data_IF_283280572766
#
_entry.id   IF_283280572766
#
_cell.length_a   1.000
_cell.length_b   1.000
_cell.length_c   1.000
_cell.angle_alpha   90.00
_cell.angle_beta   90.00
_cell.angle_gamma   90.00
#
_symmetry.space_group_name_H-M   'P 1'
#
loop_
_entity.id
_entity.type
_entity.pdbx_description
1 polymer ?
#
# COMPACT_ATOMS: atom_id res chain seq x y z
N UNK A 1 3.49 -39.96 7.58
CA UNK A 1 4.11 -39.63 6.14
C UNK A 1 3.67 -37.92 5.79
N UNK A 2 3.42 -37.50 6.83
CA UNK A 2 2.61 -35.84 6.13
C UNK A 2 3.82 -34.70 6.37
N UNK A 3 4.47 -35.26 7.18
CA UNK A 3 6.33 -34.00 7.72
C UNK A 3 6.98 -33.94 6.31
N UNK A 4 6.43 -34.56 5.44
CA UNK A 4 7.78 -34.08 4.56
C UNK A 4 7.19 -33.22 3.51
N UNK A 5 6.37 -32.52 3.59
CA UNK A 5 5.92 -31.08 2.45
C UNK A 5 6.10 -30.18 2.85
N UNK A 6 6.90 -29.76 4.28
CA UNK A 6 7.55 -28.48 4.60
C UNK A 6 8.04 -28.29 4.53
N UNK A 7 9.60 -28.76 4.00
CA UNK A 7 10.81 -28.23 3.91
C UNK A 7 11.43 -26.93 2.75
N UNK A 8 10.78 -25.71 3.17
CA UNK A 8 11.05 -25.10 2.48
C UNK A 8 12.18 -25.03 1.89
N UNK A 9 12.89 -25.06 0.67
CA UNK A 9 14.02 -25.32 -0.16
C UNK A 9 14.67 -23.95 0.29
N UNK A 10 15.65 -24.52 1.81
CA UNK A 10 16.48 -23.00 2.54
C UNK A 10 17.41 -22.54 1.23
N UNK A 11 18.20 -23.37 -0.14
CA UNK A 11 18.79 -22.79 -1.08
C UNK A 11 17.78 -21.29 -1.87
N UNK A 12 16.39 -22.14 -2.37
CA UNK A 12 15.73 -20.96 -2.68
C UNK A 12 15.31 -19.73 -1.88
N UNK A 13 15.14 -20.02 -0.57
CA UNK A 13 14.96 -18.79 0.34
C UNK A 13 15.95 -18.07 0.32
N UNK A 14 17.31 -18.25 0.37
CA UNK A 14 18.72 -17.94 0.60
C UNK A 14 18.83 -16.99 -0.81
N UNK A 15 18.20 -17.85 -2.01
CA UNK A 15 18.84 -16.88 -3.37
C UNK A 15 17.29 -15.57 -3.43
N UNK A 16 16.54 -15.67 -3.00
CA UNK A 16 15.68 -14.76 -2.98
C UNK A 16 15.79 -13.87 -1.84
N UNK A 17 16.23 -14.01 -0.87
CA UNK A 17 16.80 -12.84 0.04
C UNK A 17 17.88 -12.21 -0.51
N UNK A 18 18.82 -13.05 -0.68
CA UNK A 18 19.49 -12.03 -1.40
C UNK A 18 19.33 -11.40 -2.74
N UNK A 19 18.41 -11.77 -3.34
CA UNK A 19 17.83 -10.77 -4.36
C UNK A 19 17.16 -9.72 -4.14
N UNK A 20 16.70 -10.43 -2.80
CA UNK A 20 15.74 -8.80 -2.30
C UNK A 20 16.76 -7.65 -2.06
N UNK A 21 17.96 -8.28 -1.26
CA UNK A 21 18.59 -7.17 -0.95
C UNK A 21 19.59 -6.29 -2.09
N UNK A 22 19.58 -6.91 -2.92
CA UNK A 22 19.68 -6.37 -4.25
C UNK A 22 19.43 -5.44 -4.93
N UNK A 23 18.22 -5.19 -4.48
CA UNK A 23 17.08 -4.48 -5.13
C UNK A 23 17.42 -3.26 -4.67
N UNK A 24 17.43 -2.09 -5.76
CA UNK A 24 17.76 -0.75 -5.62
C UNK A 24 16.49 0.37 -5.02
N UNK A 25 16.75 1.36 -4.53
CA UNK A 25 15.40 1.77 -4.00
C UNK A 25 14.60 2.68 -4.70
N UNK A 26 14.89 2.95 -6.77
CA UNK A 26 14.36 3.40 -7.62
C UNK A 26 13.19 4.86 -6.79
N UNK A 27 13.77 5.61 -5.84
CA UNK A 27 12.92 6.61 -5.50
C UNK A 27 11.98 6.50 -4.64
N UNK A 28 12.07 5.22 -3.92
CA UNK A 28 11.42 4.95 -2.65
C UNK A 28 12.24 5.97 -1.67
N UNK A 29 11.51 6.05 -0.62
CA UNK A 29 12.60 6.84 0.09
C UNK A 29 11.91 7.01 1.30
N UNK A 30 12.59 6.27 2.64
CA UNK A 30 12.09 5.98 4.02
C UNK A 30 11.89 7.87 4.37
N UNK A 31 10.47 7.35 5.26
CA UNK A 31 10.37 8.74 6.08
C UNK A 31 10.50 8.86 7.63
N UNK A 32 9.80 7.47 7.91
CA UNK A 32 10.19 7.11 9.20
C UNK A 32 10.30 5.65 9.44
N UNK A 33 10.95 5.09 10.55
CA UNK A 33 11.14 3.92 10.93
C UNK A 33 11.42 3.55 12.68
N UNK A 34 11.14 2.88 12.96
CA UNK A 34 11.54 2.06 14.39
C UNK A 34 11.11 0.99 14.17
N UNK A 35 11.39 0.00 15.27
CA UNK A 35 11.44 -1.50 15.53
C UNK A 35 10.66 -2.20 15.06
N UNK A 36 9.37 -1.27 14.94
CA UNK A 36 8.05 -2.22 14.93
C UNK A 36 7.54 -1.85 13.38
N UNK A 37 8.14 -0.15 12.52
CA UNK A 37 7.43 0.15 11.70
C UNK A 37 8.15 0.66 10.86
N UNK A 38 7.63 0.82 9.84
CA UNK A 38 8.48 1.69 8.52
C UNK A 38 7.29 2.42 7.87
N UNK A 39 7.41 3.91 7.56
CA UNK A 39 6.99 4.77 6.34
C UNK A 39 7.84 4.88 5.30
N UNK A 40 7.42 5.03 4.09
CA UNK A 40 7.81 5.12 3.13
C UNK A 40 7.23 6.03 1.87
N UNK A 41 7.96 7.28 1.40
CA UNK A 41 7.12 7.89 0.30
C UNK A 41 7.51 7.08 -1.07
N UNK A 42 6.17 6.66 -1.69
CA UNK A 42 6.08 6.13 -2.66
C UNK A 42 6.42 7.07 -3.84
N UNK A 43 6.89 6.68 -5.12
CA UNK A 43 7.24 7.45 -6.32
C UNK A 43 5.78 6.85 -7.23
N UNK A 44 5.30 7.44 -8.06
CA UNK A 44 4.53 7.00 -9.25
C UNK A 44 5.13 6.21 -9.81
N UNK A 45 4.36 5.18 -11.16
CA UNK A 45 4.86 4.42 -11.82
C UNK A 45 5.22 2.66 -10.88
N UNK A 46 5.06 2.99 -9.57
CA UNK A 46 5.83 1.91 -8.76
C UNK A 46 4.54 1.10 -7.63
N UNK A 47 4.59 -0.05 -8.34
CA UNK A 47 3.37 -0.77 -7.72
C UNK A 47 3.40 -0.89 -5.92
N UNK A 48 2.41 -1.10 -4.97
CA UNK A 48 2.87 -1.32 -3.97
C UNK A 48 3.02 -2.67 -3.40
N UNK A 49 2.23 -3.42 -3.76
CA UNK A 49 2.69 -4.95 -4.04
C UNK A 49 2.37 -5.21 -5.66
N UNK A 50 3.32 -6.66 -5.56
CA UNK A 50 3.00 -7.27 -6.74
C UNK A 50 1.80 -7.99 -7.22
N UNK A 51 1.47 -7.76 -8.76
CA UNK A 51 0.52 -8.06 -9.46
C UNK A 51 0.63 -9.72 -10.04
N UNK A 52 1.75 -9.65 -10.14
CA UNK A 52 2.62 -10.78 -10.89
C UNK A 52 3.84 -11.63 -10.09
N UNK A 53 3.89 -12.85 -10.03
CA UNK A 53 5.22 -13.36 -9.11
C UNK A 53 6.36 -12.36 -10.05
N UNK A 54 6.33 -12.08 -10.95
CA UNK A 54 7.46 -11.69 -11.67
C UNK A 54 7.97 -9.75 -11.29
N UNK A 55 6.81 -9.38 -10.96
CA UNK A 55 6.99 -8.17 -10.72
C UNK A 55 8.32 -7.67 -9.37
N UNK A 56 8.34 -6.34 -9.45
CA UNK A 56 9.10 -5.95 -8.21
C UNK A 56 8.20 -4.61 -8.14
N UNK A 57 7.73 -4.49 -6.93
CA UNK A 57 6.97 -3.40 -5.99
C UNK A 57 7.61 -2.89 -4.88
N UNK A 58 7.19 -1.50 -4.18
CA UNK A 58 7.47 -1.37 -3.41
C UNK A 58 7.77 -2.28 -1.87
N UNK A 59 7.03 -2.79 -1.99
CA UNK A 59 6.85 -4.28 -0.38
C UNK A 59 8.75 -4.75 -0.88
N UNK A 60 8.64 -5.22 -1.86
CA UNK A 60 10.43 -6.19 -1.90
C UNK A 60 11.19 -5.05 -2.00
N UNK A 61 11.19 -3.90 -2.19
CA UNK A 61 12.04 -2.72 -2.26
C UNK A 61 12.61 -2.38 -1.14
N UNK A 62 11.32 -2.61 -0.10
CA UNK A 62 11.40 -2.20 1.67
C UNK A 62 11.93 -3.62 2.17
N UNK A 63 12.07 -4.49 2.10
CA UNK A 63 12.61 -5.83 2.24
C UNK A 63 13.91 -5.63 2.44
N UNK A 64 14.30 -5.53 0.87
CA UNK A 64 15.85 -4.93 0.35
C UNK A 64 16.56 -4.12 0.78
N UNK A 65 15.50 -2.90 1.24
CA UNK A 65 16.25 -2.10 2.38
C UNK A 65 16.50 -2.97 3.07
N UNK A 66 15.36 -2.92 3.93
CA UNK A 66 16.00 -3.62 5.54
C UNK A 66 16.97 -4.75 5.65
N UNK A 67 17.10 -5.78 4.59
CA UNK A 67 18.35 -6.32 4.76
C UNK A 67 19.70 -5.77 4.16
N UNK A 68 19.71 -4.52 3.55
CA UNK A 68 20.89 -3.90 3.18
C UNK A 68 21.45 -3.37 4.40
N UNK A 69 20.30 -2.84 5.04
CA UNK A 69 20.82 -1.71 6.61
C UNK A 69 20.60 -3.03 7.47
N UNK A 70 21.08 -4.45 7.48
CA UNK A 70 21.74 -5.07 8.47
C UNK A 70 20.36 -5.16 9.05
N UNK A 71 18.95 -5.04 9.07
CA UNK A 71 17.83 -4.69 10.10
C UNK A 71 17.14 -6.02 9.74
N UNK A 72 17.20 -7.16 8.95
CA UNK A 72 16.32 -8.10 9.01
C UNK A 72 17.83 -9.03 8.60
N UNK A 73 17.70 -10.25 9.20
CA UNK A 73 18.34 -11.37 8.85
C UNK A 73 17.61 -12.70 8.16
N UNK A 74 17.98 -13.65 7.50
CA UNK A 74 17.59 -14.74 7.28
C UNK A 74 16.61 -15.08 7.95
N UNK A 75 17.11 -15.72 9.14
CA UNK A 75 16.11 -16.30 10.28
C UNK A 75 15.10 -15.55 10.49
N UNK A 76 15.22 -14.04 10.72
CA UNK A 76 13.76 -13.60 11.05
C UNK A 76 13.19 -13.32 10.18
N UNK A 77 13.47 -13.59 8.05
CA UNK A 77 13.01 -13.91 7.40
C UNK A 77 12.04 -15.35 6.96
N UNK A 78 12.96 -15.93 7.60
CA UNK A 78 12.19 -17.58 7.89
C UNK A 78 10.90 -17.56 8.41
N UNK A 79 10.78 -16.77 9.41
CA UNK A 79 10.01 -16.93 10.47
C UNK A 79 8.41 -15.95 10.23
N UNK A 80 8.76 -14.41 10.19
CA UNK A 80 8.25 -13.60 9.32
C UNK A 80 8.86 -12.47 8.23
N UNK A 81 7.82 -12.08 7.66
CA UNK A 81 8.27 -11.35 6.59
C UNK A 81 7.78 -9.84 6.66
N UNK A 82 8.39 -8.94 6.90
CA UNK A 82 7.43 -7.79 6.72
C UNK A 82 7.12 -7.45 5.62
N UNK A 83 6.22 -6.87 5.45
CA UNK A 83 5.05 -6.20 4.63
C UNK A 83 4.18 -5.00 5.25
N UNK A 84 4.02 -4.29 3.52
CA UNK A 84 3.30 -3.26 3.28
C UNK A 84 1.39 -3.52 3.61
N UNK A 85 1.43 -2.31 4.30
CA UNK A 85 -0.43 -3.07 5.11
C UNK A 85 -0.84 -1.92 4.16
N UNK A 86 -0.86 -1.12 3.41
CA UNK A 86 -1.50 -0.14 2.59
C UNK A 86 -1.21 -0.41 1.64
N UNK A 87 -2.35 0.34 0.61
CA UNK A 87 -2.29 0.40 -0.83
C UNK A 87 -2.40 1.56 -1.80
N UNK A 88 -1.13 1.90 -2.34
CA UNK A 88 -2.02 3.36 -3.78
C UNK A 88 -1.47 2.51 -4.66
N UNK A 89 -2.51 3.28 -5.73
CA UNK A 89 -2.47 3.07 -7.07
C UNK A 89 -1.06 3.09 -7.42
N UNK A 90 -0.97 2.92 -8.63
CA UNK A 90 0.31 2.72 -9.53
C UNK A 90 0.59 3.89 -9.76
N UNK A 91 -0.11 5.48 -10.29
CA UNK A 91 -0.22 6.37 -10.50
C UNK A 91 0.00 7.32 -9.21
N UNK A 92 0.03 6.71 -8.24
CA UNK A 92 -0.98 7.57 -7.09
C UNK A 92 0.91 7.58 -5.96
N UNK A 93 1.50 8.63 -5.96
CA UNK A 93 2.99 8.66 -4.60
C UNK A 93 2.31 9.06 -3.90
N UNK A 94 2.80 9.07 -2.31
CA UNK A 94 2.69 9.37 -1.14
C UNK A 94 3.42 8.07 0.14
N UNK A 95 2.69 8.15 0.84
CA UNK A 95 2.83 6.75 2.07
C UNK A 95 2.09 5.97 2.11
N UNK A 96 3.45 5.43 2.31
CA UNK A 96 3.16 3.56 2.20
C UNK A 96 3.54 3.33 4.09
N UNK A 97 3.22 2.25 4.31
CA UNK A 97 3.08 2.02 5.44
C UNK A 97 3.64 0.47 5.91
N UNK A 98 4.47 -0.12 6.28
CA UNK A 98 4.93 -1.00 6.13
C UNK A 98 5.11 -1.65 7.75
N UNK A 99 4.53 -3.19 8.11
CA UNK A 99 4.38 -3.40 9.52
C UNK A 99 6.45 -4.67 9.39
N UNK A 100 7.04 -4.43 10.02
CA UNK A 100 8.84 -4.65 10.60
C UNK A 100 8.61 -6.12 11.35
N UNK A 101 7.80 -5.98 12.13
CA UNK A 101 7.28 -6.72 12.92
C UNK A 101 6.27 -7.40 13.31
N UNK A 102 5.88 -8.62 13.56
CA UNK A 102 4.48 -9.06 13.87
C UNK A 102 3.34 -8.23 14.62
N UNK A 103 4.16 -7.88 15.81
CA UNK A 103 3.08 -6.36 16.14
C UNK A 103 3.15 -5.25 15.26
N UNK A 104 4.21 -4.61 14.76
CA UNK A 104 3.37 -4.16 13.78
C UNK A 104 2.46 -3.83 12.86
N UNK A 105 2.78 -4.90 11.88
CA UNK A 105 1.36 -5.40 11.20
C UNK A 105 0.56 -5.47 11.74
N UNK A 106 0.39 -5.94 12.90
CA UNK A 106 -0.95 -5.93 13.88
C UNK A 106 -1.59 -5.20 13.55
N UNK A 107 -0.93 -3.93 14.38
CA UNK A 107 -1.30 -2.61 15.09
C UNK A 107 -1.45 -2.01 13.34
N UNK A 108 -0.78 -2.11 12.72
CA UNK A 108 -1.27 -0.89 11.52
C UNK A 108 -2.29 -1.50 10.55
N UNK A 109 -2.18 -2.97 10.56
CA UNK A 109 -3.54 -3.46 9.76
C UNK A 109 -4.65 -3.07 10.84
N UNK A 110 -4.74 -2.81 11.51
CA UNK A 110 -6.41 -2.84 12.94
C UNK A 110 -6.30 -1.20 12.96
N UNK A 111 -5.65 -0.57 12.95
CA UNK A 111 -5.72 1.29 12.65
C UNK A 111 -6.30 1.32 11.26
N UNK A 112 -5.39 0.61 10.11
CA UNK A 112 -6.57 0.63 9.07
C UNK A 112 -7.55 0.25 8.75
N UNK A 113 -8.14 -1.13 8.97
CA UNK A 113 -9.57 -1.84 9.20
C UNK A 113 -10.37 -0.70 9.72
N UNK A 114 -10.18 -0.35 11.16
CA UNK A 114 -10.72 0.45 12.42
C UNK A 114 -11.28 1.96 11.71
N UNK A 115 -10.44 2.55 10.30
CA UNK A 115 -10.32 3.93 9.88
C UNK A 115 -10.05 4.87 11.04
N UNK A 116 -9.31 4.36 11.91
CA UNK A 116 -8.73 5.52 12.75
C UNK A 116 -8.00 6.19 12.37
N UNK A 117 -7.06 6.01 11.69
CA UNK A 117 -6.34 7.18 10.76
C UNK A 117 -6.52 7.90 9.70
N UNK A 118 -6.30 8.90 9.99
CA UNK A 118 -7.05 10.12 8.84
C UNK A 118 -6.21 9.89 7.54
N UNK A 119 -6.70 9.79 6.02
CA UNK A 119 -5.70 9.36 5.22
C UNK A 119 -6.15 10.90 4.52
N UNK A 120 -5.10 11.93 3.49
CA UNK A 120 -5.53 12.80 2.94
C UNK A 120 -4.48 12.38 1.95
N UNK A 121 -5.38 12.59 0.56
CA UNK A 121 -4.65 12.99 -0.41
C UNK A 121 -5.25 14.24 -1.48
N UNK A 122 -4.10 14.64 -2.14
CA UNK A 122 -3.92 16.23 -3.04
C UNK A 122 -4.09 15.43 -4.51
N UNK A 123 -4.64 15.78 -4.95
CA UNK A 123 -5.20 15.66 -6.59
C UNK A 123 -5.36 16.86 -7.34
N UNK A 124 -5.05 16.99 -8.19
CA UNK A 124 -5.50 18.07 -9.43
C UNK A 124 -6.72 17.69 -9.79
N UNK A 125 -7.64 18.44 -10.40
CA UNK A 125 -8.97 18.26 -11.21
C UNK A 125 -9.18 19.24 -11.91
N UNK A 126 -9.64 18.65 -12.74
CA UNK A 126 -10.43 20.03 -14.04
C UNK A 126 -11.77 20.50 -13.65
N UNK A 127 -11.90 21.81 -13.98
CA UNK A 127 -13.05 22.54 -13.59
C UNK A 127 -12.73 23.73 -12.27
N UNK A 128 -13.50 24.12 -11.63
CA UNK A 128 -13.88 25.00 -10.92
C UNK A 128 -14.33 24.26 -9.77
N UNK A 129 -13.66 24.20 -7.96
CA UNK A 129 -14.07 23.60 -7.28
C UNK A 129 -13.98 24.82 -6.53
N UNK A 130 -15.33 25.48 -5.98
CA UNK A 130 -15.38 26.48 -4.70
C UNK A 130 -15.35 26.02 -3.29
N UNK A 131 -16.15 25.38 -3.41
CA UNK A 131 -16.29 25.14 -1.68
C UNK A 131 -16.21 23.95 -1.14
N UNK A 132 -15.62 23.71 0.27
CA UNK A 132 -15.40 22.32 0.24
C UNK A 132 -16.77 21.43 0.64
N UNK A 133 -16.67 20.06 0.43
CA UNK A 133 -17.46 18.99 0.24
C UNK A 133 -17.61 17.43 1.01
N UNK A 134 -18.27 17.58 1.65
CA UNK A 134 -18.36 16.18 2.04
C UNK A 134 -19.12 15.19 1.30
N UNK A 135 -18.96 14.27 0.36
CA UNK A 135 -20.35 13.34 -0.48
C UNK A 135 -19.92 12.08 0.18
N UNK A 136 -21.62 11.69 0.93
CA UNK A 136 -21.50 10.36 1.05
C UNK A 136 -22.36 9.68 0.59
N UNK A 137 -22.29 8.38 0.47
CA UNK A 137 -23.02 7.56 -0.31
C UNK A 137 -22.94 5.52 -0.17
N UNK A 138 -23.33 4.38 -1.00
CA UNK A 138 -23.03 3.55 -1.10
C UNK A 138 -22.28 3.00 -2.43
N UNK A 139 -21.20 2.49 -1.93
CA UNK A 139 -20.15 1.89 -3.02
C UNK A 139 -20.62 0.54 -3.31
N UNK A 140 -21.22 -0.40 -4.58
CA UNK A 140 -21.44 -1.41 -4.54
C UNK A 140 -20.04 -1.96 -6.07
N UNK A 141 -19.75 -3.31 -5.93
CA UNK A 141 -18.83 -3.65 -6.95
C UNK A 141 -19.87 -4.51 -7.39
N UNK A 142 -20.13 -4.77 -8.94
CA UNK A 142 -20.16 -5.68 -9.81
C UNK A 142 -19.27 -6.57 -10.42
N UNK A 143 -19.32 -7.79 -10.07
CA UNK A 143 -18.16 -8.23 -9.87
C UNK A 143 -17.83 -9.37 -11.29
N UNK A 144 -18.93 -9.13 -11.82
CA UNK A 144 -19.55 -9.98 -13.29
C UNK A 144 -18.81 -8.68 -14.16
N UNK A 145 -18.75 -7.64 -14.04
CA UNK A 145 -18.11 -6.89 -15.09
C UNK A 145 -17.07 -6.26 -14.51
N UNK A 146 -16.18 -6.35 -13.46
CA UNK A 146 -15.24 -5.17 -12.15
C UNK A 146 -15.60 -3.64 -12.42
N UNK A 147 -16.98 -3.92 -12.28
CA UNK A 147 -17.26 -2.23 -12.50
C UNK A 147 -17.88 -1.54 -10.52
N UNK A 148 -17.71 -0.65 -10.17
CA UNK A 148 -18.07 -0.02 -9.36
C UNK A 148 -19.32 1.38 -9.29
N UNK A 149 -20.27 0.85 -8.62
CA UNK A 149 -21.40 1.71 -8.90
C UNK A 149 -21.64 2.59 -7.44
N UNK A 150 -21.15 4.02 -7.46
CA UNK A 150 -22.05 4.94 -6.21
C UNK A 150 -23.82 4.99 -6.36
N UNK A 151 -24.10 5.25 -5.03
CA UNK A 151 -25.27 5.20 -5.30
C UNK A 151 -25.35 5.96 -3.85
N UNK A 152 -26.64 6.75 -3.61
CA UNK A 152 -27.00 7.93 -2.50
C UNK A 152 -27.61 6.69 -1.38
N UNK A 153 -28.66 5.53 -2.01
CA UNK A 153 -29.10 4.50 -1.39
C UNK A 153 -28.12 3.02 -1.37
N UNK A 154 -28.27 2.18 -0.21
CA UNK A 154 -27.78 1.04 -0.73
C UNK A 154 -28.40 0.22 -2.02
N UNK A 155 -28.08 -0.84 -3.05
CA UNK A 155 -28.95 -1.31 -3.86
C UNK A 155 -28.51 -3.10 -3.65
N UNK A 156 -27.86 -3.48 -2.48
CA UNK A 156 -28.07 -4.83 -2.14
C UNK A 156 -27.11 -4.74 -0.67
N UNK A 157 -27.26 -5.59 -0.34
CA UNK A 157 -26.42 -5.99 1.24
C UNK A 157 -25.16 -6.05 1.11
N UNK A 158 -24.38 -5.90 -0.09
CA UNK A 158 -23.08 -5.80 -0.08
C UNK A 158 -22.85 -4.34 -0.60
N UNK A 159 -23.44 -3.68 -0.34
CA UNK A 159 -23.30 -2.05 -0.34
C UNK A 159 -22.69 -1.48 0.50
N UNK A 160 -21.37 -1.17 0.53
CA UNK A 160 -20.40 -1.01 0.96
C UNK A 160 -20.54 1.04 1.35
N UNK A 161 -20.91 1.54 2.98
CA UNK A 161 -21.13 3.18 3.09
C UNK A 161 -19.92 3.47 2.57
N UNK A 162 -19.99 4.93 2.43
CA UNK A 162 -18.46 5.63 1.86
C UNK A 162 -19.02 6.95 2.26
N UNK A 163 -17.85 7.58 2.56
CA UNK A 163 -17.31 8.89 2.92
C UNK A 163 -16.14 9.88 2.24
N UNK A 164 -16.42 10.42 1.49
CA UNK A 164 -15.25 11.25 0.90
C UNK A 164 -15.94 13.05 1.47
N UNK A 165 -14.08 13.42 2.15
CA UNK A 165 -15.08 15.00 2.11
C UNK A 165 -13.62 15.44 1.30
N UNK A 166 -13.59 16.66 0.75
CA UNK A 166 -12.66 17.42 -0.60
C UNK A 166 -12.85 19.11 0.35
N UNK A 167 -11.61 19.52 0.09
CA UNK A 167 -11.51 21.38 -0.09
C UNK A 167 -10.91 21.54 -0.68
N UNK A 168 -11.02 22.88 -1.71
CA UNK A 168 -10.01 23.80 -2.83
C UNK A 168 -8.96 23.53 -1.60
N UNK A 169 -7.77 23.79 -2.25
CA UNK A 169 -6.63 24.21 -1.80
C UNK A 169 -6.11 25.79 -2.91
N UNK A 170 -6.10 25.37 -4.15
CA UNK A 170 -5.87 26.42 -5.34
C UNK A 170 -6.66 26.52 -6.63
N UNK A 171 -6.61 27.35 -7.08
CA UNK A 171 -7.05 27.22 -8.66
C UNK A 171 -6.50 27.81 -9.25
N UNK A 172 -5.99 26.88 -10.57
CA UNK A 172 -4.63 27.39 -11.46
C UNK A 172 -5.58 27.44 -12.87
N UNK A 173 -5.02 28.85 -13.20
CA UNK A 173 -5.65 28.88 -14.92
C UNK A 173 -4.24 28.28 -15.69
N UNK A 174 -4.75 27.44 -16.57
CA UNK A 174 -3.80 26.61 -17.33
C UNK A 174 -4.35 27.33 -18.50
N UNK A 175 -3.41 28.13 -19.55
CA UNK A 175 -3.23 28.83 -20.78
C UNK A 175 -3.38 27.46 -21.80
N UNK A 176 -4.32 27.90 -22.50
CA UNK A 176 -3.81 26.31 -23.64
C UNK A 176 -2.73 27.75 -24.55
N UNK A 177 -1.09 26.65 -24.85
CA UNK A 177 -0.89 26.97 -25.41
C UNK A 177 0.08 26.90 -27.00
#
# INVERSE_FOLDING_TARGET
DTFAKFSVNEDSLMKDFKALGALKPDGLGVVYEDDDILAANKPVNMLSQKSKETDISANERLIGYLIKEEKLDLDTYKSFKPSVCNRLDRNTSGLILMGKSLHGLQYLSQVLKDRTAEKYYMALVAGEVDEPMTIEGFLTKDEAVNKVQITKEPISDESLPIKTAYRPLKTIEMSAS
#
